data_IF_622036656504
#
_entry.id   IF_622036656504
#
_cell.length_a   1.000
_cell.length_b   1.000
_cell.length_c   1.000
_cell.angle_alpha   90.00
_cell.angle_beta   90.00
_cell.angle_gamma   90.00
#
_symmetry.space_group_name_H-M   'P 1'
#
loop_
_entity.id
_entity.type
_entity.pdbx_description
1 polymer ?
#
# COMPACT_ATOMS: atom_id res chain seq x y z
N UNK A 1 19.58 21.40 -12.72
CA UNK A 1 18.85 21.53 -11.16
C UNK A 1 18.39 20.18 -11.71
N UNK A 2 19.00 18.72 -10.85
CA UNK A 2 17.84 17.88 -11.37
C UNK A 2 16.96 17.86 -10.12
N UNK A 3 15.54 17.95 -10.85
CA UNK A 3 14.74 17.58 -9.46
C UNK A 3 14.84 16.25 -9.70
N UNK A 4 14.82 15.77 -8.81
CA UNK A 4 13.62 14.15 -8.20
C UNK A 4 13.03 14.53 -8.23
N UNK A 5 11.90 13.76 -9.16
CA UNK A 5 10.45 13.52 -9.82
C UNK A 5 10.25 12.51 -8.86
N UNK A 6 10.01 13.05 -7.26
CA UNK A 6 9.48 12.22 -6.61
C UNK A 6 8.04 11.85 -7.17
N UNK A 7 7.96 10.30 -7.73
CA UNK A 7 6.70 9.90 -8.48
C UNK A 7 5.52 9.92 -7.71
N UNK A 8 4.58 11.06 -8.01
CA UNK A 8 2.90 11.21 -7.11
C UNK A 8 2.39 9.95 -6.76
N UNK A 9 2.25 9.76 -5.33
CA UNK A 9 1.42 8.60 -5.05
C UNK A 9 0.27 7.77 -5.57
N UNK A 10 0.43 6.59 -6.05
CA UNK A 10 -0.53 6.09 -6.75
C UNK A 10 -1.55 4.78 -6.16
N UNK A 11 -2.47 5.16 -5.63
CA UNK A 11 -3.29 3.79 -5.09
C UNK A 11 -3.60 2.17 -5.83
N UNK A 12 -3.13 2.50 -6.85
CA UNK A 12 -3.40 0.90 -7.89
C UNK A 12 -1.98 1.03 -7.36
N UNK A 13 -0.95 1.65 -7.37
CA UNK A 13 0.78 0.96 -7.62
C UNK A 13 0.62 0.26 -6.10
N UNK A 14 0.14 1.33 -5.09
CA UNK A 14 0.16 0.68 -3.54
C UNK A 14 -0.81 -1.15 -3.93
N UNK A 15 -1.42 -1.41 -3.83
CA UNK A 15 -2.43 -2.64 -3.95
C UNK A 15 -1.38 -3.35 -5.26
N UNK A 16 -0.98 -2.55 -6.26
CA UNK A 16 -0.05 -3.83 -6.91
C UNK A 16 1.17 -4.53 -6.04
N UNK A 17 1.97 -3.67 -5.37
CA UNK A 17 3.10 -4.14 -3.89
C UNK A 17 2.19 -4.80 -3.45
N UNK A 18 1.01 -4.62 -2.56
CA UNK A 18 0.25 -5.61 -1.72
C UNK A 18 0.26 -7.15 -2.30
N UNK A 19 -0.79 -7.00 -3.50
CA UNK A 19 -0.66 -8.42 -3.91
C UNK A 19 0.70 -9.03 -4.65
N UNK A 20 1.27 -8.41 -4.94
CA UNK A 20 2.97 -9.11 -5.45
C UNK A 20 3.72 -9.72 -3.87
N UNK A 21 3.95 -8.33 -2.82
CA UNK A 21 4.23 -9.01 -1.66
C UNK A 21 3.41 -10.10 -1.11
N UNK A 22 2.64 -10.10 -1.30
CA UNK A 22 1.79 -11.31 -0.48
C UNK A 22 1.42 -12.52 -1.12
N UNK A 23 1.80 -12.60 -2.68
CA UNK A 23 1.79 -14.05 -3.46
C UNK A 23 3.08 -14.29 -3.35
N UNK A 24 4.59 -13.48 -3.25
CA UNK A 24 5.79 -14.14 -2.84
C UNK A 24 5.98 -14.81 -1.40
N UNK A 25 5.15 -14.17 -0.46
CA UNK A 25 4.81 -14.63 0.61
C UNK A 25 3.79 -15.89 1.00
N UNK A 26 3.69 -16.48 -0.07
CA UNK A 26 2.86 -17.56 -0.42
C UNK A 26 1.05 -17.81 0.20
N UNK A 27 0.62 -16.18 0.21
CA UNK A 27 -0.72 -16.30 0.94
C UNK A 27 -1.67 -16.61 -0.47
N UNK A 28 -2.58 -17.53 0.13
CA UNK A 28 -3.58 -17.61 -0.43
C UNK A 28 -4.32 -16.52 -0.87
N UNK A 29 -5.45 -16.96 -2.44
CA UNK A 29 -6.61 -16.04 -3.39
C UNK A 29 -7.20 -15.23 -2.77
N UNK A 30 -7.97 -15.68 -1.31
CA UNK A 30 -8.97 -15.51 -0.45
C UNK A 30 -8.19 -14.34 0.58
N UNK A 31 -7.10 -14.73 1.24
CA UNK A 31 -6.49 -13.65 2.05
C UNK A 31 -5.75 -12.45 1.40
N UNK A 32 -5.12 -12.29 0.22
CA UNK A 32 -4.97 -11.55 -0.50
C UNK A 32 -6.13 -10.56 -0.74
N UNK A 33 -7.22 -10.77 -1.45
CA UNK A 33 -8.19 -10.22 -1.69
C UNK A 33 -8.97 -9.53 -0.65
N UNK A 34 -9.28 -10.54 0.47
CA UNK A 34 -9.10 -9.69 2.11
C UNK A 34 -8.16 -8.21 2.29
N UNK A 35 -7.04 -8.81 2.23
CA UNK A 35 -6.26 -7.57 2.70
C UNK A 35 -6.49 -6.59 1.00
N UNK A 36 -6.40 -6.47 0.04
CA UNK A 36 -6.73 -5.85 -0.90
C UNK A 36 -7.92 -5.08 -0.56
N UNK A 37 -9.31 -5.55 -0.40
CA UNK A 37 -10.49 -4.76 -0.39
C UNK A 37 -10.09 -3.74 1.28
N UNK A 38 -9.01 -4.25 2.21
CA UNK A 38 -9.32 -3.67 3.41
C UNK A 38 -8.67 -2.68 3.15
N UNK A 39 -7.26 -2.51 2.41
CA UNK A 39 -6.39 -1.65 2.30
C UNK A 39 -7.07 -0.41 0.94
N UNK A 40 -7.66 -0.86 0.03
CA UNK A 40 -8.48 0.01 -0.89
C UNK A 40 -9.92 0.92 -0.29
N UNK A 41 -10.03 0.31 1.00
CA UNK A 41 -10.96 0.94 2.21
C UNK A 41 -10.68 2.17 2.73
N UNK A 42 -9.81 2.00 2.95
CA UNK A 42 -8.69 2.54 4.14
C UNK A 42 -8.27 4.24 3.14
N UNK A 43 -7.70 3.59 1.76
CA UNK A 43 -7.69 4.78 0.94
C UNK A 43 -9.17 6.47 0.78
N UNK A 44 -10.09 5.89 1.55
CA UNK A 44 -11.17 7.03 1.53
C UNK A 44 -11.23 7.53 2.89
N UNK A 45 -10.46 7.03 3.64
CA UNK A 45 -10.37 7.87 5.08
C UNK A 45 -8.93 8.07 5.74
N UNK A 46 -8.12 7.99 5.05
CA UNK A 46 -6.70 8.22 5.16
C UNK A 46 -5.94 9.35 4.00
N UNK A 47 -5.66 9.88 4.59
CA UNK A 47 -4.51 10.87 3.57
C UNK A 47 -3.27 10.12 3.32
N UNK A 48 -2.26 10.06 2.38
CA UNK A 48 -0.59 9.58 1.79
C UNK A 48 -0.18 10.10 3.13
N UNK A 49 -0.04 11.41 4.04
CA UNK A 49 0.92 11.40 4.84
C UNK A 49 0.31 10.69 6.18
N UNK A 50 -0.86 10.69 6.68
CA UNK A 50 -1.30 9.56 7.55
C UNK A 50 -0.93 8.41 7.53
N UNK A 51 -1.22 7.57 6.39
CA UNK A 51 -0.54 6.05 5.88
C UNK A 51 0.98 6.37 6.23
N UNK A 52 1.54 7.15 5.57
CA UNK A 52 2.75 7.33 5.96
C UNK A 52 3.28 7.05 7.75
N UNK A 53 2.77 8.43 7.91
CA UNK A 53 3.06 8.08 9.48
C UNK A 53 2.99 6.95 10.34
N UNK A 54 1.81 6.20 9.65
CA UNK A 54 1.21 4.79 10.55
C UNK A 54 2.72 3.47 10.25
N UNK A 55 3.07 3.90 8.84
CA UNK A 55 4.19 2.86 8.62
C UNK A 55 5.75 3.18 9.29
N UNK A 56 5.83 4.55 9.36
CA UNK A 56 7.36 5.04 10.71
C UNK A 56 7.02 4.69 11.83
N UNK A 57 6.21 4.61 12.50
CA UNK A 57 5.77 4.25 13.60
C UNK A 57 5.49 3.00 13.85
N UNK A 58 5.51 1.94 13.05
CA UNK A 58 5.15 0.72 13.38
C UNK A 58 6.25 -0.17 13.41
N UNK A 59 6.96 -1.58 13.59
CA UNK A 59 7.48 -2.60 13.76
C UNK A 59 7.72 -3.40 12.53
N UNK A 60 6.95 -3.05 11.82
CA UNK A 60 6.43 -3.62 10.18
C UNK A 60 7.63 -2.60 9.25
#
# INVERSE_FOLDING_TARGET
MEGSYMEDWSNNACLGYIISGMQRAGYSREEIKKVVRSVYYEFDFKSVDEAKDIYNKSEY
#
